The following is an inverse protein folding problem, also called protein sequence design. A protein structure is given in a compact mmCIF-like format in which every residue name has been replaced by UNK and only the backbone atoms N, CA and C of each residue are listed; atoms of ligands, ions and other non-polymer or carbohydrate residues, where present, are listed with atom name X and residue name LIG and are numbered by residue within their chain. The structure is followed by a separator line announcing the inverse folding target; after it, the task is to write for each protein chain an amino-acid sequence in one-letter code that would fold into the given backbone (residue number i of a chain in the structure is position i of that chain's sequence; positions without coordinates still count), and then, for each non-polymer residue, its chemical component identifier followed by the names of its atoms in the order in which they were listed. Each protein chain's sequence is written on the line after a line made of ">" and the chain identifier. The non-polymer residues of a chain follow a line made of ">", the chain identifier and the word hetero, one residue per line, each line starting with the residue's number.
data_IF_936901881710
#
_entry.id   IF_936901881710
#
_cell.length_a   1.000
_cell.length_b   1.000
_cell.length_c   1.000
_cell.angle_alpha   90.00
_cell.angle_beta   90.00
_cell.angle_gamma   90.00
#
_symmetry.space_group_name_H-M   'P 1'
#
loop_
_entity.id
_entity.type
_entity.pdbx_description
1 polymer ?
#
# COMPACT_ATOMS: atom_id res chain seq x y z
N UNK A 1 -7.04 14.87 -17.30
CA UNK A 1 -8.62 15.16 -17.15
C UNK A 1 -7.56 15.97 -15.47
N UNK A 2 -9.19 16.89 -15.31
CA UNK A 2 -8.90 18.06 -13.94
C UNK A 2 -9.06 16.87 -12.35
N UNK A 3 -8.55 17.71 -11.31
CA UNK A 3 -8.73 17.46 -10.17
C UNK A 3 -9.83 16.67 -9.38
N UNK A 4 -10.79 17.41 -9.81
CA UNK A 4 -11.78 17.01 -9.74
C UNK A 4 -12.49 15.16 -10.41
N UNK A 5 -11.85 15.22 -11.50
CA UNK A 5 -11.93 13.88 -12.45
C UNK A 5 -11.30 12.83 -11.64
N UNK A 6 -9.93 13.30 -11.53
CA UNK A 6 -9.09 12.59 -11.00
C UNK A 6 -8.84 12.07 -9.86
N UNK A 7 -9.59 12.92 -8.77
CA UNK A 7 -10.55 12.73 -7.44
C UNK A 7 -11.21 11.13 -7.42
N UNK A 8 -12.17 11.29 -8.54
CA UNK A 8 -13.08 10.37 -8.39
C UNK A 8 -12.39 8.92 -8.94
N UNK A 9 -11.48 9.64 -9.79
CA UNK A 9 -11.07 8.04 -10.57
C UNK A 9 -10.20 7.47 -9.55
N UNK A 10 -9.44 8.06 -9.10
CA UNK A 10 -8.41 7.31 -8.15
C UNK A 10 -9.27 6.97 -6.62
N UNK A 11 -10.10 7.51 -5.99
CA UNK A 11 -10.59 7.46 -4.78
C UNK A 11 -9.61 8.33 -3.96
N UNK A 12 -9.02 8.99 -4.48
CA UNK A 12 -8.01 10.34 -3.16
C UNK A 12 -8.68 11.65 -3.63
N UNK A 13 -8.71 12.05 -2.23
CA UNK A 13 -9.31 13.52 -2.49
C UNK A 13 -8.77 14.67 -2.83
N UNK A 14 -9.17 16.03 -3.40
CA UNK A 14 -8.50 16.40 -3.67
C UNK A 14 -7.32 17.09 -3.22
N UNK A 15 -7.69 17.30 -2.04
CA UNK A 15 -6.89 17.96 -1.01
C UNK A 15 -5.55 16.84 -0.74
N UNK A 16 -5.60 15.42 -0.91
CA UNK A 16 -4.34 15.04 -0.59
C UNK A 16 -3.69 14.85 -2.40
N UNK A 17 -4.55 15.23 -3.34
CA UNK A 17 -3.60 15.07 -4.76
C UNK A 17 -2.85 16.40 -4.49
N UNK A 18 -3.26 17.61 -4.27
CA UNK A 18 -2.29 18.51 -3.73
C UNK A 18 -1.40 18.27 -2.81
N UNK A 19 -1.51 17.44 -1.96
CA UNK A 19 -0.46 17.37 -1.27
C UNK A 19 0.47 16.32 -1.69
N UNK A 20 -0.04 15.45 -2.60
CA UNK A 20 0.83 14.63 -3.32
C UNK A 20 2.12 15.41 -4.13
N UNK A 21 1.20 16.91 -4.66
CA UNK A 21 2.25 17.42 -5.75
C UNK A 21 3.42 18.10 -5.06
N UNK A 22 2.77 18.61 -3.46
CA UNK A 22 3.69 19.86 -2.88
C UNK A 22 4.94 18.32 -1.68
N UNK A 23 4.70 17.12 -2.07
CA UNK A 23 6.03 16.43 -1.53
C UNK A 23 6.90 16.08 -2.92
N UNK A 24 6.17 16.20 -3.88
CA UNK A 24 7.22 16.08 -5.44
C UNK A 24 6.70 14.58 -5.60
N UNK A 25 5.63 14.24 -5.11
CA UNK A 25 5.23 12.68 -5.62
C UNK A 25 4.29 12.43 -6.96
N UNK A 26 3.57 13.63 -7.35
CA UNK A 26 3.05 13.88 -8.61
C UNK A 26 3.17 15.16 -9.26
N UNK A 27 3.32 15.12 -10.38
CA UNK A 27 3.68 16.48 -11.50
C UNK A 27 3.20 16.89 -12.32
N UNK A 28 1.73 16.39 -12.23
CA UNK A 28 0.43 17.13 -13.30
C UNK A 28 1.56 18.00 -13.90
N UNK A 29 0.45 18.19 -15.37
CA UNK A 29 1.18 18.82 -16.73
C UNK A 29 -0.20 20.16 -15.73
N UNK A 30 0.39 20.81 -16.65
CA UNK A 30 -0.53 22.86 -16.44
C UNK A 30 -1.04 22.77 -17.70
N UNK A 31 -2.21 23.49 -17.75
CA UNK A 31 -2.81 23.95 -18.90
C UNK A 31 -2.18 25.54 -18.94
N UNK A 32 -2.36 26.37 -20.08
CA UNK A 32 -2.22 27.28 -20.11
C UNK A 32 -2.99 28.50 -19.35
N UNK A 33 -4.30 27.85 -19.04
CA UNK A 33 -5.03 28.69 -18.11
C UNK A 33 -4.45 28.70 -16.82
N UNK A 34 -3.68 27.58 -16.43
CA UNK A 34 -3.27 27.01 -15.21
C UNK A 34 -3.46 26.20 -14.06
N UNK A 35 -4.70 25.18 -14.43
CA UNK A 35 -5.39 24.35 -13.69
C UNK A 35 -4.17 23.31 -14.36
N UNK A 36 -4.43 22.24 -13.26
CA UNK A 36 -3.02 20.71 -13.36
C UNK A 36 -4.79 20.13 -14.73
N UNK A 37 -3.70 19.48 -15.22
CA UNK A 37 -4.36 18.30 -15.76
C UNK A 37 -3.53 16.96 -15.61
N UNK A 38 -4.01 15.78 -15.46
CA UNK A 38 -3.73 14.97 -14.62
C UNK A 38 -4.37 13.49 -15.78
N UNK A 39 -2.99 12.87 -16.42
CA UNK A 39 -2.92 11.65 -17.58
C UNK A 39 -3.23 10.39 -16.61
N UNK A 40 -3.56 9.41 -17.52
CA UNK A 40 -4.09 8.02 -16.72
C UNK A 40 -2.21 7.35 -16.09
N UNK A 41 -1.15 8.01 -16.96
CA UNK A 41 0.12 7.63 -15.83
C UNK A 41 0.18 8.51 -14.77
N UNK A 42 -0.70 9.51 -14.74
CA UNK A 42 -0.36 10.05 -13.49
C UNK A 42 -1.62 9.13 -12.34
N UNK A 43 -2.95 8.70 -13.15
CA UNK A 43 -3.66 7.86 -12.49
C UNK A 43 -2.44 6.53 -11.80
N UNK A 44 -1.68 5.80 -12.23
CA UNK A 44 -0.62 4.25 -11.98
C UNK A 44 0.53 5.08 -11.37
N UNK A 45 0.76 6.32 -11.20
CA UNK A 45 1.37 7.11 -10.13
C UNK A 45 1.24 6.94 -8.99
N UNK A 46 0.07 7.28 -8.84
CA UNK A 46 -1.00 7.33 -7.24
C UNK A 46 -0.99 6.00 -6.88
N UNK A 47 -1.52 5.21 -7.77
CA UNK A 47 -1.98 3.65 -7.45
C UNK A 47 -0.44 3.19 -6.39
N UNK A 48 0.64 3.71 -7.03
CA UNK A 48 2.26 2.86 -6.76
C UNK A 48 1.95 4.08 -5.16
N UNK A 49 1.63 5.06 -5.36
CA UNK A 49 2.11 5.88 -4.33
C UNK A 49 1.39 5.28 -2.92
N UNK A 50 -0.05 5.08 -3.43
CA UNK A 50 -0.96 4.35 -2.33
C UNK A 50 -0.54 3.05 -1.72
N UNK A 51 -0.15 2.41 -2.86
CA UNK A 51 0.50 0.89 -2.32
C UNK A 51 2.02 1.42 -1.57
N UNK A 52 2.60 1.84 -1.46
CA UNK A 52 3.62 1.94 -0.61
C UNK A 52 3.46 2.83 0.50
N UNK A 53 2.80 3.25 0.52
CA UNK A 53 2.04 4.41 2.16
C UNK A 53 1.38 3.06 2.52
N UNK A 54 0.43 2.47 2.08
CA UNK A 54 -0.13 0.90 2.84
C UNK A 54 0.82 0.42 3.33
N UNK A 55 2.39 0.29 2.64
CA UNK A 55 3.02 -1.14 2.82
C UNK A 55 3.87 -0.03 4.34
N UNK A 56 3.81 1.30 4.74
CA UNK A 56 4.38 1.73 5.72
C UNK A 56 5.50 2.77 5.03
N UNK A 57 5.68 2.95 3.97
CA UNK A 57 6.85 4.11 3.53
C UNK A 57 6.70 5.41 3.75
N UNK A 58 6.99 5.84 4.21
CA UNK A 58 7.13 7.40 4.22
C UNK A 58 6.77 8.27 3.05
N UNK A 59 6.40 9.39 3.01
CA UNK A 59 5.86 10.18 1.64
C UNK A 59 7.64 10.69 1.14
N UNK A 60 8.42 11.19 2.13
CA UNK A 60 9.86 10.86 1.96
C UNK A 60 10.28 9.86 0.93
N UNK A 61 9.90 8.56 1.24
CA UNK A 61 10.90 7.66 0.88
C UNK A 61 10.64 6.79 -0.57
N UNK A 62 9.03 7.73 -0.66
CA UNK A 62 8.83 7.58 -1.41
C UNK A 62 9.02 8.70 -2.96
N UNK A 63 9.27 9.64 -2.08
CA UNK A 63 10.14 10.52 -3.07
C UNK A 63 11.10 10.38 -3.95
N UNK A 64 12.07 9.63 -3.14
CA UNK A 64 12.89 9.20 -3.59
C UNK A 64 13.06 8.17 -4.32
N UNK A 65 12.28 7.64 -4.43
CA UNK A 65 11.70 6.31 -5.04
C UNK A 65 11.15 6.85 -6.65
N UNK A 66 10.51 7.84 -6.63
CA UNK A 66 9.92 8.80 -7.68
C UNK A 66 10.49 8.57 -8.97
N UNK A 67 12.23 9.01 -9.04
CA UNK A 67 12.98 9.39 -10.48
C UNK A 67 12.90 7.88 -11.54
N UNK A 68 12.81 6.35 -10.19
CA UNK A 68 13.01 5.41 -11.06
C UNK A 68 11.38 5.07 -11.52
N UNK A 69 10.39 5.76 -11.27
CA UNK A 69 9.02 5.05 -11.15
C UNK A 69 8.37 6.21 -12.44
N UNK A 70 8.66 6.58 -12.61
CA UNK A 70 8.22 8.22 -13.20
C UNK A 70 8.54 7.80 -15.05
N UNK A 71 7.64 7.69 -15.75
CA UNK A 71 7.99 7.62 -17.19
C UNK A 71 7.35 7.10 -18.22
N UNK A 72 7.21 6.47 -19.21
CA UNK A 72 5.59 5.98 -19.90
C UNK A 72 4.98 4.93 -19.36
N UNK A 73 4.40 4.84 -18.11
CA UNK A 73 3.66 3.94 -17.47
C UNK A 73 4.73 2.64 -17.00
N UNK A 74 6.19 2.51 -17.70
CA UNK A 74 6.86 1.25 -16.78
C UNK A 74 7.57 1.94 -15.81
N UNK A 75 7.82 0.67 -14.60
CA UNK A 75 8.72 0.45 -14.23
C UNK A 75 10.55 1.13 -14.45
N UNK A 76 10.99 2.35 -14.62
CA UNK A 76 12.86 2.50 -15.26
C UNK A 76 13.46 1.59 -14.40
N UNK A 77 14.91 0.97 -15.25
CA UNK A 77 15.40 0.75 -14.55
C UNK A 77 16.17 1.70 -13.65
N UNK A 78 16.85 1.44 -12.37
CA UNK A 78 17.49 2.20 -11.63
C UNK A 78 18.96 3.07 -11.91
N UNK A 79 18.80 3.73 -11.79
CA UNK A 79 20.04 4.76 -12.88
C UNK A 79 21.33 4.78 -11.56
N UNK A 80 20.83 4.08 -10.68
CA UNK A 80 22.62 4.18 -10.30
C UNK A 80 22.33 2.83 -8.77
N UNK A 81 23.11 2.57 -8.54
CA UNK A 81 23.56 0.99 -7.54
C UNK A 81 23.12 1.80 -6.18
N UNK A 82 23.58 2.60 -6.20
CA UNK A 82 22.73 3.61 -4.04
C UNK A 82 21.39 3.11 -4.05
N UNK A 83 21.14 3.47 -5.37
CA UNK A 83 19.34 3.15 -5.31
C UNK A 83 18.98 2.00 -5.53
N UNK A 84 19.17 0.88 -6.01
CA UNK A 84 18.91 -0.12 -5.66
C UNK A 84 19.56 -0.87 -4.99
N UNK A 85 20.50 -0.31 -4.23
CA UNK A 85 20.72 -1.27 -2.60
C UNK A 85 19.65 -0.40 -1.74
N UNK A 86 19.32 1.03 -1.96
CA UNK A 86 18.37 1.24 -0.95
C UNK A 86 17.07 0.36 -1.23
N UNK A 87 16.35 0.24 -2.07
CA UNK A 87 15.14 -0.26 -3.03
C UNK A 87 15.39 -1.57 -2.20
N UNK A 88 16.16 -2.52 -2.23
CA UNK A 88 16.33 -3.90 -1.71
C UNK A 88 16.15 -3.93 -0.06
N UNK A 89 16.97 -2.63 0.36
CA UNK A 89 16.65 -2.43 1.73
C UNK A 89 14.95 -2.58 2.26
N UNK A 90 14.21 -1.72 1.29
CA UNK A 90 13.16 -1.25 1.86
C UNK A 90 12.73 -2.67 1.62
N UNK A 91 12.57 -3.37 0.53
CA UNK A 91 11.60 -4.47 0.15
C UNK A 91 12.00 -5.43 1.05
N UNK A 92 13.47 -5.72 1.87
CA UNK A 92 13.37 -6.40 2.70
C UNK A 92 12.84 -5.76 4.00
N UNK A 93 13.19 -4.66 4.47
CA UNK A 93 11.94 -4.16 5.49
C UNK A 93 11.11 -4.97 5.38
N UNK A 94 9.59 -4.40 4.23
CA UNK A 94 8.88 -5.21 4.30
C UNK A 94 8.45 -6.34 4.47
N UNK A 95 9.28 -7.02 3.61
CA UNK A 95 9.08 -8.89 3.57
C UNK A 95 9.21 -9.16 5.63
N UNK A 96 10.07 -8.70 6.08
CA UNK A 96 10.63 -9.12 7.28
C UNK A 96 8.89 -8.11 8.40
N UNK A 97 8.40 -7.21 8.07
CA UNK A 97 7.36 -6.60 8.73
C UNK A 97 6.10 -7.66 8.60
N UNK A 98 6.33 -7.77 7.00
CA UNK A 98 4.97 -9.07 6.42
C UNK A 98 5.51 -10.73 7.42
N UNK A 99 6.56 -11.30 7.37
CA UNK A 99 6.80 -12.15 7.94
C UNK A 99 6.18 -12.33 10.01
N UNK A 100 6.51 -10.81 10.32
CA UNK A 100 6.23 -10.57 11.34
C UNK A 100 4.83 -10.84 11.69
N UNK A 101 3.57 -9.98 11.01
CA UNK A 101 2.49 -10.12 10.97
C UNK A 101 1.60 -11.33 11.30
N UNK A 102 2.44 -12.38 10.55
CA UNK A 102 1.92 -13.37 10.04
C UNK A 102 2.00 -14.16 11.55
N UNK A 103 3.42 -14.16 11.56
CA UNK A 103 3.32 -14.71 13.34
C UNK A 103 2.67 -14.29 14.00
N UNK A 104 2.02 -13.38 14.22
CA UNK A 104 1.66 -12.80 15.19
C UNK A 104 -0.08 -13.31 14.69
N UNK A 105 -0.24 -13.46 13.43
CA UNK A 105 -1.74 -14.13 13.11
C UNK A 105 -1.57 -15.37 13.89
N UNK A 106 -0.70 -15.93 13.37
CA UNK A 106 -0.56 -17.39 13.95
C UNK A 106 -0.73 -17.79 15.64
N UNK A 107 -0.09 -16.68 16.61
CA UNK A 107 0.22 -16.67 17.66
C UNK A 107 -1.56 -16.40 18.09
N UNK A 108 -2.31 -15.22 17.47
CA UNK A 108 -3.62 -15.38 17.58
C UNK A 108 -5.05 -16.18 17.33
N UNK A 109 -4.52 -16.94 16.55
CA UNK A 109 -5.20 -18.31 16.32
C UNK A 109 -4.76 -19.88 17.20
N UNK A 110 -3.65 -19.67 17.57
CA UNK A 110 -3.57 -20.47 18.87
C UNK A 110 -4.75 -19.66 19.91
N UNK A 111 -4.28 -18.78 20.36
CA UNK A 111 -4.86 -18.22 21.38
C UNK A 111 -6.50 -18.14 21.11
N UNK A 112 -7.17 -17.84 19.96
CA UNK A 112 -8.61 -18.41 19.45
C UNK A 112 -8.83 -19.74 19.65
N UNK A 113 -8.05 -20.46 19.70
CA UNK A 113 -8.37 -22.08 19.62
C UNK A 113 -8.45 -22.73 21.20
N UNK A 114 -7.31 -21.64 22.12
CA UNK A 114 -7.00 -22.14 23.31
C UNK A 114 -8.31 -21.48 24.19
N UNK A 115 -9.12 -20.26 23.70
CA UNK A 115 -9.91 -19.33 24.62
C UNK A 115 -11.36 -19.79 23.86
N UNK A 116 -11.67 -20.85 23.17
CA UNK A 116 -13.01 -21.37 22.83
C UNK A 116 -13.22 -22.42 23.66
N UNK A 117 -14.47 -21.65 23.93
CA UNK A 117 -15.46 -22.71 25.08
C UNK A 117 -15.45 -23.84 25.09
N UNK A 118 -15.42 -24.72 25.96
CA UNK A 118 -15.42 -25.92 25.85
C UNK A 118 -16.84 -26.91 25.89
N UNK A 119 -17.62 -27.37 25.03
CA UNK A 119 -18.57 -28.00 24.62
C UNK A 119 -19.19 -26.90 23.85
N UNK A 120 -18.76 -25.71 23.28
CA UNK A 120 -19.48 -24.90 22.54
C UNK A 120 -18.59 -25.66 21.21
N UNK A 121 -20.09 -26.17 20.38
CA UNK A 121 -20.48 -26.33 18.79
C UNK A 121 -19.82 -25.27 18.03
N UNK A 122 -19.34 -25.44 17.70
CA UNK A 122 -19.90 -23.98 17.23
C UNK A 122 -20.25 -24.09 16.18
N UNK A 123 -20.66 -23.78 16.36
CA UNK A 123 -21.75 -23.90 15.04
C UNK A 123 -20.61 -23.91 14.16
N UNK A 124 -20.54 -24.31 14.72
CA UNK A 124 -20.10 -24.85 14.30
C UNK A 124 -18.95 -25.58 14.50
N UNK A 125 -19.27 -25.63 14.39
CA UNK A 125 -19.07 -26.44 14.85
C UNK A 125 -18.90 -26.53 15.48
N UNK A 126 -19.83 -26.95 15.68
CA UNK A 126 -19.79 -27.49 16.88
C UNK A 126 -19.87 -28.24 17.02
N UNK A 127 -19.89 -28.91 17.01
CA UNK A 127 -20.11 -29.39 17.80
C UNK A 127 -19.29 -30.11 17.37
N UNK A 128 -19.33 -30.82 16.97
CA UNK A 128 -18.87 -31.11 18.10
C UNK A 128 -18.04 -31.80 18.18
N UNK A 129 -18.33 -31.54 19.06
CA UNK A 129 -18.87 -32.27 19.80
C UNK A 129 -17.99 -32.25 20.61
N UNK A 130 -18.92 -32.54 20.15
CA UNK A 130 -18.56 -33.01 20.96
C UNK A 130 -18.64 -33.47 21.21
N UNK A 131 -18.43 -33.39 21.32
CA UNK A 131 -18.31 -33.97 21.97
C UNK A 131 -17.43 -34.75 22.26
N UNK A 132 -17.20 -34.61 22.32
CA UNK A 132 -16.90 -35.02 23.25
C UNK A 132 -16.36 -35.11 23.59
N UNK A 133 -16.90 -34.41 24.03
CA UNK A 133 -16.48 -34.46 24.78
C UNK A 133 -15.86 -34.18 25.26
N UNK A 134 -16.24 -34.04 25.22
CA UNK A 134 -15.63 -34.53 26.22
C UNK A 134 -15.03 -35.60 26.72
#
# INVERSE_FOLDING_TARGET
>A
MLIGAMSRHTGVSERLLRYYEEQGLLKPRRRSSGFREYSEEDVRTVRYIRSLLAAGLSTHAIAELMPCMIGNGQIPAPVCTDMLVGLHRERQRISDTAAGLLAARDVLDTVIVAARPQGTTSPEADRASETSAP
#
